data_IF_546147742283
#
_entry.id   IF_546147742283
#
_cell.length_a   1.000
_cell.length_b   1.000
_cell.length_c   1.000
_cell.angle_alpha   90.00
_cell.angle_beta   90.00
_cell.angle_gamma   90.00
#
_symmetry.space_group_name_H-M   'P 1'
#
loop_
_entity.id
_entity.type
_entity.pdbx_description
1 polymer ?
#
# COMPACT_ATOMS: atom_id res chain seq x y z
N UNK A 1 30.33 -2.49 13.42
CA UNK A 1 29.65 -2.60 14.18
C UNK A 1 28.27 -2.76 13.71
N UNK A 2 27.89 -4.15 14.32
CA UNK A 2 26.35 -4.39 14.17
C UNK A 2 25.78 -4.32 15.41
N UNK A 3 25.02 -3.59 15.92
CA UNK A 3 24.42 -3.37 16.98
C UNK A 3 22.94 -3.70 16.81
N UNK A 4 22.53 -4.95 16.62
CA UNK A 4 20.94 -5.44 16.78
C UNK A 4 20.24 -5.31 17.65
N UNK A 5 19.52 -3.85 17.62
CA UNK A 5 18.72 -3.77 18.92
C UNK A 5 17.62 -4.59 19.10
N UNK A 6 17.34 -5.87 19.24
CA UNK A 6 16.44 -6.91 19.19
C UNK A 6 16.65 -7.62 20.27
N UNK A 7 16.61 -7.34 21.21
CA UNK A 7 15.98 -8.66 22.33
C UNK A 7 14.82 -9.56 22.62
N UNK A 8 15.16 -10.16 21.59
CA UNK A 8 13.62 -11.73 22.22
C UNK A 8 14.10 -12.25 23.64
N UNK A 9 13.31 -11.59 24.07
CA UNK A 9 13.25 -13.06 25.73
C UNK A 9 13.15 -14.17 25.30
N UNK A 10 14.12 -15.08 25.67
CA UNK A 10 13.76 -16.38 25.68
C UNK A 10 12.35 -16.98 26.83
N UNK A 11 11.46 -17.99 25.90
CA UNK A 11 10.34 -18.00 26.83
C UNK A 11 11.17 -18.92 28.47
N UNK A 12 10.67 -18.48 29.77
CA UNK A 12 10.71 -19.14 30.68
C UNK A 12 10.30 -20.53 30.66
N UNK A 13 11.14 -21.81 30.37
CA UNK A 13 9.97 -23.35 31.07
C UNK A 13 9.91 -23.28 32.09
N UNK A 14 8.63 -23.24 31.99
CA UNK A 14 7.96 -23.27 33.04
C UNK A 14 6.91 -24.99 33.09
N UNK A 15 6.81 -25.93 34.08
CA UNK A 15 6.38 -26.97 34.37
C UNK A 15 5.00 -27.44 33.29
N UNK A 16 5.22 -28.31 32.84
CA UNK A 16 4.19 -29.37 31.70
C UNK A 16 2.92 -30.06 33.09
N UNK A 17 2.14 -28.69 33.23
CA UNK A 17 1.09 -29.19 33.52
C UNK A 17 0.18 -28.92 32.16
N UNK A 18 -0.22 -29.60 31.02
CA UNK A 18 -1.01 -29.38 30.16
C UNK A 18 -2.69 -29.24 30.46
N UNK A 19 -2.80 -27.64 30.37
CA UNK A 19 -4.42 -27.07 29.88
C UNK A 19 -4.15 -26.28 28.86
N UNK A 20 -4.46 -26.96 27.65
CA UNK A 20 -4.30 -26.26 26.32
C UNK A 20 -5.28 -24.84 26.62
N UNK A 21 -4.76 -23.75 26.08
CA UNK A 21 -5.24 -22.59 26.33
C UNK A 21 -6.75 -22.26 25.12
N UNK A 22 -7.53 -22.77 26.25
CA UNK A 22 -8.88 -22.59 25.38
C UNK A 22 -9.72 -21.23 25.07
N UNK A 23 -8.69 -20.59 24.28
CA UNK A 23 -9.12 -19.75 23.38
C UNK A 23 -7.73 -18.96 22.30
N UNK A 24 -7.73 -18.73 21.61
CA UNK A 24 -6.79 -17.19 20.90
C UNK A 24 -7.25 -16.31 21.29
N UNK A 25 -6.33 -15.97 22.34
CA UNK A 25 -6.51 -14.46 22.53
C UNK A 25 -6.80 -13.38 21.33
N UNK A 26 -8.10 -12.88 21.64
CA UNK A 26 -8.32 -12.38 20.61
C UNK A 26 -7.91 -10.58 20.99
N UNK A 27 -6.86 -10.29 19.98
CA UNK A 27 -6.42 -8.93 20.22
C UNK A 27 -7.40 -8.20 20.02
N UNK A 28 -8.01 -7.09 19.96
CA UNK A 28 -9.13 -5.74 19.72
C UNK A 28 -8.16 -4.80 19.18
N UNK A 29 -7.79 -4.12 18.72
CA UNK A 29 -7.17 -3.07 18.27
C UNK A 29 -8.29 -1.98 18.58
N UNK A 30 -8.60 -1.44 19.27
CA UNK A 30 -9.64 -0.50 20.12
C UNK A 30 -9.15 1.09 19.25
N UNK A 31 -8.16 1.34 19.00
CA UNK A 31 -7.95 2.59 18.90
C UNK A 31 -6.31 2.82 18.83
N UNK A 32 -5.81 3.93 18.21
CA UNK A 32 -4.63 4.38 17.81
C UNK A 32 -4.93 5.94 18.15
N UNK A 33 -4.57 6.42 19.31
CA UNK A 33 -4.52 7.92 19.24
C UNK A 33 -3.49 8.37 17.95
N UNK A 34 -2.36 8.23 18.30
CA UNK A 34 -1.65 8.42 17.34
C UNK A 34 0.15 7.71 16.96
N UNK A 35 0.37 7.87 16.03
CA UNK A 35 1.55 6.91 15.07
C UNK A 35 2.16 8.14 14.82
N UNK A 36 3.42 8.25 15.20
CA UNK A 36 4.16 9.45 14.55
C UNK A 36 5.97 8.38 14.26
N UNK A 37 5.83 8.81 13.14
CA UNK A 37 7.08 8.07 12.72
C UNK A 37 8.26 9.05 12.23
N UNK A 38 9.61 9.24 12.15
CA UNK A 38 10.42 10.20 11.40
C UNK A 38 11.74 9.73 11.56
N UNK A 39 12.41 10.31 10.42
CA UNK A 39 13.53 9.57 9.73
C UNK A 39 13.94 8.12 9.46
N UNK A 40 13.34 7.17 8.83
CA UNK A 40 13.09 6.32 8.55
C UNK A 40 13.47 5.96 7.22
N UNK A 41 14.45 5.74 6.85
CA UNK A 41 15.32 5.31 6.16
C UNK A 41 14.66 3.76 5.53
N UNK A 42 14.47 3.31 4.33
CA UNK A 42 13.97 1.91 3.78
C UNK A 42 14.94 1.88 2.08
N UNK A 43 15.65 0.41 2.50
CA UNK A 43 16.09 0.11 0.84
C UNK A 43 15.08 -1.07 1.02
N UNK A 44 14.94 -0.98 -0.60
CA UNK A 44 14.20 -2.28 -0.99
C UNK A 44 14.73 -2.84 -2.19
N UNK A 45 15.01 -4.07 -2.36
CA UNK A 45 15.86 -4.74 -3.46
C UNK A 45 14.48 -4.90 -4.33
N UNK A 46 14.31 -5.32 -5.34
CA UNK A 46 13.57 -6.05 -6.25
C UNK A 46 14.17 -7.36 -7.01
N UNK A 47 14.14 -8.72 -6.28
CA UNK A 47 14.70 -9.63 -7.31
C UNK A 47 14.50 -10.00 -8.71
N UNK A 48 13.01 -9.17 -9.08
CA UNK A 48 12.73 -9.55 -10.46
C UNK A 48 13.44 -8.77 -11.68
N UNK A 49 13.26 -7.31 -11.23
CA UNK A 49 13.86 -5.61 -11.99
C UNK A 49 15.34 -6.34 -11.96
N UNK A 50 16.03 -6.56 -10.47
CA UNK A 50 17.34 -6.23 -9.96
C UNK A 50 17.09 -4.98 -9.80
N UNK A 51 16.69 -3.92 -9.68
CA UNK A 51 16.25 -2.64 -9.61
C UNK A 51 16.67 -2.58 -7.74
N UNK A 52 17.65 -1.41 -6.99
CA UNK A 52 17.01 -0.92 -5.77
C UNK A 52 16.18 0.47 -5.77
N UNK A 53 15.39 0.52 -4.71
CA UNK A 53 14.23 1.43 -4.47
C UNK A 53 15.20 2.22 -3.07
N UNK A 54 14.93 3.71 -3.02
CA UNK A 54 15.67 3.92 -1.81
C UNK A 54 14.55 5.05 -1.24
N UNK A 55 13.52 4.65 -0.49
CA UNK A 55 12.67 5.51 0.28
C UNK A 55 13.03 6.06 1.53
N UNK A 56 13.05 7.37 1.28
CA UNK A 56 13.31 8.15 2.78
C UNK A 56 11.81 9.02 3.65
N UNK A 57 11.39 8.47 4.70
CA UNK A 57 9.77 9.12 5.32
C UNK A 57 10.82 10.29 6.10
N UNK A 58 10.79 11.64 6.03
CA UNK A 58 10.47 12.73 7.04
C UNK A 58 9.87 12.62 8.17
N UNK A 59 8.27 12.78 7.41
CA UNK A 59 7.06 12.01 8.61
C UNK A 59 6.43 11.42 8.74
N UNK A 60 5.71 10.31 9.08
CA UNK A 60 4.52 10.02 8.84
C UNK A 60 3.68 9.71 9.96
N UNK A 61 2.23 10.40 9.90
CA UNK A 61 1.46 10.40 10.97
C UNK A 61 0.52 9.24 10.58
N UNK A 62 -0.48 9.10 11.91
CA UNK A 62 -1.57 8.06 11.89
C UNK A 62 -2.46 8.33 12.95
N UNK A 63 -3.26 8.40 12.77
CA UNK A 63 -4.57 8.17 14.04
C UNK A 63 -6.08 7.64 13.51
N UNK A 64 -6.30 6.62 14.48
CA UNK A 64 -7.63 6.44 14.34
C UNK A 64 -8.10 6.09 16.23
N UNK A 65 -8.71 7.21 16.47
CA UNK A 65 -9.17 7.05 17.69
C UNK A 65 -10.79 6.23 17.91
N UNK A 66 -10.92 5.75 18.76
CA UNK A 66 -11.95 4.91 18.99
C UNK A 66 -13.11 5.12 18.32
N UNK A 67 -13.92 4.48 17.74
CA UNK A 67 -15.01 5.06 16.56
C UNK A 67 -14.94 5.74 15.62
N UNK A 68 -13.75 6.28 15.23
CA UNK A 68 -13.14 7.26 14.07
C UNK A 68 -12.50 6.46 13.44
N UNK A 69 -12.80 7.36 11.95
CA UNK A 69 -11.95 6.90 11.05
C UNK A 69 -10.68 6.67 10.78
N UNK A 70 -9.80 5.64 10.30
CA UNK A 70 -8.25 5.61 10.14
C UNK A 70 -7.85 6.83 9.32
N UNK A 71 -7.04 7.99 9.59
CA UNK A 71 -5.86 8.89 9.10
C UNK A 71 -4.80 8.93 8.82
N UNK A 72 -4.67 8.80 7.59
CA UNK A 72 -2.51 8.74 7.86
C UNK A 72 -2.45 9.89 7.07
N UNK A 73 -1.00 10.03 6.81
CA UNK A 73 -0.18 11.59 6.32
C UNK A 73 1.41 10.43 6.67
N UNK A 74 1.93 10.94 5.00
CA UNK A 74 3.44 10.46 4.49
C UNK A 74 3.90 11.41 4.00
N UNK A 75 5.51 12.51 4.37
CA UNK A 75 6.00 13.25 3.86
C UNK A 75 7.45 12.48 3.62
N UNK A 76 8.00 12.40 2.92
CA UNK A 76 9.56 12.26 2.07
C UNK A 76 9.70 12.16 1.12
N UNK A 77 10.94 10.99 0.32
CA UNK A 77 11.56 11.03 -0.58
C UNK A 77 11.56 9.45 -0.79
N UNK A 78 11.37 9.62 -2.36
CA UNK A 78 11.68 8.23 -3.14
C UNK A 78 12.53 8.40 -4.32
N UNK A 79 13.57 7.61 -4.22
CA UNK A 79 14.86 7.84 -5.40
C UNK A 79 15.12 9.52 -5.91
N UNK A 80 15.22 9.96 -4.53
CA UNK A 80 15.51 11.08 -4.62
C UNK A 80 14.21 12.21 -5.31
N UNK A 81 13.25 11.88 -5.46
CA UNK A 81 12.21 12.82 -5.79
C UNK A 81 10.99 12.80 -4.67
N UNK A 82 10.52 14.35 -3.66
CA UNK A 82 9.66 14.27 -2.82
C UNK A 82 8.41 13.39 -3.14
N UNK A 83 8.14 12.91 -2.19
CA UNK A 83 6.62 12.09 -1.90
C UNK A 83 5.72 12.27 -1.00
N UNK A 84 4.39 13.14 -1.23
CA UNK A 84 3.47 13.21 0.05
C UNK A 84 2.47 12.36 -0.14
N UNK A 85 1.76 11.82 0.86
CA UNK A 85 0.81 10.59 0.43
C UNK A 85 -0.28 10.77 1.73
N UNK A 86 -1.34 10.76 1.67
CA UNK A 86 -2.50 11.03 2.74
C UNK A 86 -3.62 9.72 1.97
N UNK A 87 -4.37 9.35 3.57
CA UNK A 87 -5.40 8.79 3.21
C UNK A 87 -6.34 8.43 4.21
N UNK A 88 -7.67 7.96 3.92
CA UNK A 88 -8.59 7.88 4.75
C UNK A 88 -9.11 6.57 4.79
N UNK A 89 -9.57 5.70 5.52
CA UNK A 89 -10.00 4.34 5.29
C UNK A 89 -11.18 4.07 7.13
N UNK A 90 -11.74 2.99 6.87
CA UNK A 90 -12.63 2.61 7.49
C UNK A 90 -11.63 2.69 9.29
N UNK A 91 -13.27 2.66 10.15
CA UNK A 91 -12.38 1.96 11.61
C UNK A 91 -11.41 1.22 11.57
N UNK A 92 -10.53 1.42 12.56
CA UNK A 92 -9.48 0.84 12.85
C UNK A 92 -9.98 -0.80 13.20
N UNK A 93 -10.61 -0.95 14.15
CA UNK A 93 -11.29 -2.27 14.67
C UNK A 93 -11.90 -2.87 13.74
N UNK A 94 -12.51 -2.35 12.84
CA UNK A 94 -13.02 -3.16 11.73
C UNK A 94 -11.62 -3.70 10.67
N UNK A 95 -10.57 -3.85 10.86
CA UNK A 95 -9.10 -4.25 10.32
C UNK A 95 -9.16 -5.68 11.14
N UNK A 96 -9.83 -5.46 12.04
CA UNK A 96 -9.65 -6.60 13.08
C UNK A 96 -10.71 -8.08 13.02
N UNK A 97 -11.97 -7.48 12.42
CA UNK A 97 -13.12 -8.55 11.98
C UNK A 97 -12.99 -9.08 10.45
N UNK A 98 -12.78 -10.60 10.46
CA UNK A 98 -12.68 -10.95 9.09
C UNK A 98 -13.53 -10.35 8.28
N UNK A 99 -14.59 -10.52 8.29
CA UNK A 99 -15.74 -10.67 8.23
C UNK A 99 -16.57 -9.40 6.69
N UNK A 100 -16.30 -8.17 7.30
CA UNK A 100 -15.91 -7.15 6.37
C UNK A 100 -15.24 -6.43 4.90
N UNK A 101 -14.95 -6.61 3.91
CA UNK A 101 -13.80 -5.91 3.54
C UNK A 101 -13.89 -4.01 3.99
N UNK A 102 -12.24 -4.16 3.93
CA UNK A 102 -11.60 -2.96 4.75
C UNK A 102 -11.94 -1.81 3.78
N UNK A 103 -12.16 -0.41 3.81
CA UNK A 103 -12.26 0.68 3.14
C UNK A 103 -11.30 1.55 2.92
N UNK A 104 -10.93 1.56 2.08
CA UNK A 104 -9.78 3.08 1.60
C UNK A 104 -10.81 4.12 1.13
N UNK A 105 -11.01 4.84 1.38
CA UNK A 105 -11.76 6.33 0.94
C UNK A 105 -11.27 7.33 -0.21
N UNK A 106 -9.96 7.95 0.53
CA UNK A 106 -9.40 8.90 0.03
C UNK A 106 -7.74 8.96 -0.17
N UNK A 107 -7.89 7.52 -0.43
CA UNK A 107 -5.92 7.65 -0.67
C UNK A 107 -5.31 8.59 -1.98
N UNK A 108 -4.54 9.11 -1.64
CA UNK A 108 -3.53 10.02 -2.28
C UNK A 108 -2.06 9.94 -2.71
N UNK A 109 -1.27 9.94 -3.45
CA UNK A 109 0.17 9.90 -3.49
C UNK A 109 0.39 11.16 -4.10
N UNK A 110 1.08 12.34 -3.88
CA UNK A 110 1.78 12.78 -5.14
C UNK A 110 3.92 12.41 -5.06
N UNK A 111 4.01 12.43 -6.31
CA UNK A 111 5.38 12.28 -6.43
C UNK A 111 5.49 12.58 -7.61
N UNK A 112 7.09 13.63 -8.35
CA UNK A 112 7.14 14.14 -9.31
C UNK A 112 6.05 14.98 -10.07
N UNK A 113 5.24 16.05 -9.33
CA UNK A 113 4.57 16.63 -9.61
C UNK A 113 2.97 15.93 -10.53
N UNK A 114 2.97 14.57 -9.99
CA UNK A 114 1.91 13.61 -10.56
C UNK A 114 1.11 12.91 -9.41
N UNK A 115 -0.07 13.30 -9.42
CA UNK A 115 -0.79 12.67 -8.16
C UNK A 115 -2.06 11.47 -8.93
N UNK A 116 -1.21 10.61 -7.88
CA UNK A 116 -2.03 9.14 -7.95
C UNK A 116 -3.37 9.51 -6.63
N UNK A 117 -4.89 8.85 -7.08
CA UNK A 117 -5.72 8.69 -6.62
C UNK A 117 -6.13 7.12 -6.02
N UNK A 118 -6.30 6.87 -5.03
CA UNK A 118 -7.12 5.55 -4.89
C UNK A 118 -8.33 6.06 -3.95
N UNK A 119 -9.25 4.38 -4.50
CA UNK A 119 -10.45 4.36 -3.58
C UNK A 119 -10.37 3.14 -3.84
N UNK A 120 -10.66 2.17 -2.71
CA UNK A 120 -11.01 0.61 -2.37
C UNK A 120 -11.50 0.13 -1.21
N UNK A 121 -11.50 -1.18 -1.45
CA UNK A 121 -11.96 -2.44 -0.56
C UNK A 121 -10.78 -3.55 -0.88
N UNK A 122 -10.48 -4.00 0.32
CA UNK A 122 -9.43 -4.71 0.75
C UNK A 122 -9.75 -6.04 1.53
N UNK A 123 -10.24 -6.90 1.01
CA UNK A 123 -10.73 -7.89 1.85
C UNK A 123 -9.48 -8.67 3.00
N UNK A 124 -9.30 -9.35 3.43
CA UNK A 124 -8.75 -9.33 4.95
C UNK A 124 -8.63 -10.65 5.04
N UNK A 125 -8.42 -11.49 3.89
CA UNK A 125 -7.92 -13.27 3.83
C UNK A 125 -6.53 -13.18 4.22
N UNK A 126 -6.64 -13.98 5.61
CA UNK A 126 -4.80 -14.16 5.98
C UNK A 126 -4.37 -15.14 4.38
N UNK A 127 -2.95 -14.67 3.93
CA UNK A 127 -2.71 -14.55 3.49
C UNK A 127 -2.89 -14.55 1.99
N UNK A 128 -4.36 -13.70 1.06
CA UNK A 128 -4.36 -13.90 0.30
C UNK A 128 -4.75 -12.94 0.26
N UNK A 129 -4.11 -11.59 -0.60
CA UNK A 129 -4.75 -10.24 -0.55
C UNK A 129 -5.60 -10.38 -2.18
N UNK A 130 -6.71 -9.78 -1.80
CA UNK A 130 -7.71 -9.58 -2.42
C UNK A 130 -8.42 -8.03 -2.15
N UNK A 131 -9.48 -7.60 -3.49
CA UNK A 131 -10.17 -6.48 -3.57
C UNK A 131 -10.50 -5.92 -4.51
N UNK A 132 -10.72 -4.70 -4.73
CA UNK A 132 -11.00 -4.00 -5.86
C UNK A 132 -10.62 -2.14 -5.15
N UNK A 133 -10.04 -1.68 -6.50
CA UNK A 133 -9.72 -0.29 -6.25
C UNK A 133 -10.08 0.04 -7.30
N UNK A 134 -10.34 1.67 -7.29
CA UNK A 134 -10.80 2.69 -8.32
C UNK A 134 -9.22 3.39 -8.43
N UNK A 135 -9.02 3.37 -9.07
CA UNK A 135 -7.02 4.11 -9.47
C UNK A 135 -7.51 5.67 -10.34
N UNK A 136 -6.96 6.22 -10.46
CA UNK A 136 -6.84 7.12 -10.75
C UNK A 136 -5.34 8.16 -11.26
N UNK A 137 -4.65 8.30 -11.99
CA UNK A 137 -3.37 9.33 -11.94
C UNK A 137 -3.81 10.33 -13.16
N UNK A 138 -2.73 11.39 -12.72
CA UNK A 138 -2.54 12.73 -13.45
C UNK A 138 -1.87 13.23 -12.90
N UNK A 139 -0.95 13.51 -14.61
CA UNK A 139 0.29 14.38 -14.21
C UNK A 139 0.80 14.83 -15.68
N UNK A 140 1.87 16.09 -15.50
CA UNK A 140 2.36 16.90 -16.52
C UNK A 140 3.28 16.42 -17.67
N UNK A 141 4.34 15.54 -17.07
CA UNK A 141 5.13 15.08 -17.85
C UNK A 141 5.00 13.36 -17.12
N UNK A 142 5.04 12.33 -18.43
CA UNK A 142 5.08 11.07 -18.10
C UNK A 142 7.02 10.74 -18.04
N UNK A 143 7.94 11.11 -19.11
CA UNK A 143 9.07 10.78 -18.47
C UNK A 143 9.39 11.42 -17.23
N UNK A 144 8.79 12.36 -16.60
CA UNK A 144 9.41 12.68 -15.08
C UNK A 144 9.02 11.77 -13.98
N UNK A 145 7.79 11.20 -14.46
CA UNK A 145 7.73 10.04 -13.05
C UNK A 145 8.36 8.86 -13.83
N UNK A 146 8.41 8.05 -14.61
CA UNK A 146 9.13 7.42 -15.56
C UNK A 146 10.55 7.33 -14.57
N UNK A 147 11.39 8.36 -15.08
CA UNK A 147 12.74 8.47 -13.91
C UNK A 147 12.84 8.14 -12.54
N UNK A 148 11.68 8.35 -12.28
CA UNK A 148 11.21 8.26 -10.86
C UNK A 148 11.53 6.42 -10.18
N UNK A 149 10.98 5.94 -11.44
CA UNK A 149 11.11 4.15 -11.28
C UNK A 149 11.94 3.92 -12.02
N UNK A 150 13.07 4.65 -12.83
CA UNK A 150 13.95 4.06 -13.87
C UNK A 150 13.20 3.39 -15.21
N UNK A 151 12.16 3.44 -15.16
CA UNK A 151 11.41 3.53 -16.75
C UNK A 151 11.82 4.49 -17.67
N UNK A 152 12.13 4.50 -18.90
CA UNK A 152 11.99 5.10 -20.16
C UNK A 152 10.61 5.22 -20.33
N UNK A 153 9.91 6.24 -20.39
CA UNK A 153 8.83 6.95 -20.76
C UNK A 153 8.30 7.90 -21.90
N UNK A 154 7.47 7.58 -22.93
CA UNK A 154 7.39 8.62 -23.91
C UNK A 154 6.78 9.90 -23.45
N UNK A 155 7.51 11.13 -23.57
CA UNK A 155 7.12 12.52 -24.13
C UNK A 155 5.72 12.56 -24.47
N UNK A 156 4.39 12.46 -23.81
CA UNK A 156 2.98 12.68 -24.52
C UNK A 156 2.83 13.77 -23.80
N UNK A 157 3.17 14.72 -23.15
CA UNK A 157 2.29 16.00 -22.66
C UNK A 157 1.40 15.79 -21.42
N UNK A 158 0.76 16.39 -21.17
CA UNK A 158 -0.22 16.15 -20.03
C UNK A 158 -1.11 14.80 -20.33
N UNK A 159 -1.04 14.70 -18.81
CA UNK A 159 -1.49 12.61 -19.21
C UNK A 159 -2.60 13.02 -18.13
N UNK A 160 -3.73 11.41 -18.12
CA UNK A 160 -4.21 11.11 -17.18
C UNK A 160 -4.87 9.36 -17.79
N UNK A 161 -4.99 8.77 -16.59
CA UNK A 161 -5.06 7.69 -16.13
C UNK A 161 -6.09 7.29 -15.52
N UNK A 162 -7.36 6.56 -15.88
CA UNK A 162 -8.27 6.12 -14.94
C UNK A 162 -8.47 4.45 -15.17
N UNK A 163 -8.40 3.51 -13.63
CA UNK A 163 -8.73 2.31 -14.01
C UNK A 163 -9.25 1.97 -12.98
N UNK A 164 -10.24 0.61 -13.21
CA UNK A 164 -10.62 -0.38 -11.77
C UNK A 164 -9.86 -1.43 -11.86
N UNK A 165 -9.18 -1.47 -10.73
CA UNK A 165 -8.44 -2.74 -10.16
C UNK A 165 -8.96 -3.75 -9.49
N UNK A 166 -9.13 -4.91 -9.93
CA UNK A 166 -9.43 -6.01 -9.28
C UNK A 166 -8.68 -7.14 -9.12
N UNK A 167 -7.94 -7.31 -7.84
CA UNK A 167 -6.89 -7.93 -7.37
C UNK A 167 -7.84 -9.92 -6.75
N UNK A 168 -7.07 -10.70 -7.01
CA UNK A 168 -7.65 -11.93 -6.70
C UNK A 168 -6.41 -12.93 -6.67
N UNK A 169 -6.29 -13.70 -5.96
CA UNK A 169 -5.58 -15.04 -5.53
C UNK A 169 -4.70 -15.59 -6.86
N UNK A 170 -6.25 -15.75 -8.01
CA UNK A 170 -5.93 -16.51 -9.26
C UNK A 170 -5.72 -15.34 -10.13
N UNK A 171 -5.64 -13.80 -10.36
CA UNK A 171 -5.93 -12.89 -11.22
C UNK A 171 -6.14 -11.56 -10.90
N UNK A 172 -5.24 -10.77 -11.82
CA UNK A 172 -5.02 -9.10 -11.55
C UNK A 172 -5.93 -8.72 -12.39
N UNK A 173 -7.12 -7.99 -12.49
CA UNK A 173 -7.85 -7.60 -13.77
C UNK A 173 -8.14 -6.12 -13.63
N UNK A 174 -7.42 -5.47 -14.85
CA UNK A 174 -7.53 -3.77 -14.57
C UNK A 174 -8.58 -3.75 -15.73
N UNK A 175 -9.95 -3.38 -15.44
CA UNK A 175 -10.98 -2.76 -16.36
C UNK A 175 -11.31 -1.13 -16.40
N UNK A 176 -11.97 -0.49 -17.16
CA UNK A 176 -12.69 0.67 -17.54
C UNK A 176 -10.94 1.26 -18.05
N UNK A 177 -9.97 0.86 -18.04
CA UNK A 177 -8.75 1.83 -18.65
C UNK A 177 -8.90 2.50 -19.58
N UNK A 178 -8.81 4.16 -18.81
CA UNK A 178 -9.16 5.19 -20.04
C UNK A 178 -7.95 5.97 -19.51
N UNK A 179 -7.09 5.83 -20.85
CA UNK A 179 -5.52 6.93 -20.76
C UNK A 179 -6.22 7.97 -21.74
N UNK A 180 -5.49 9.21 -20.85
CA UNK A 180 -5.68 10.30 -22.31
C UNK A 180 -4.82 11.14 -22.02
N UNK A 181 -4.76 11.60 -23.13
CA UNK A 181 -3.07 12.77 -23.26
C UNK A 181 -3.59 13.85 -24.36
N UNK A 182 -2.41 14.74 -24.41
CA UNK A 182 -2.62 15.49 -25.54
C UNK A 182 -2.31 15.22 -27.23
N UNK A 183 -1.55 13.70 -27.29
CA UNK A 183 -1.56 13.02 -28.44
C UNK A 183 -2.61 12.07 -28.58
N UNK A 184 -2.83 11.18 -27.73
CA UNK A 184 -3.69 10.07 -27.37
C UNK A 184 -4.98 9.84 -26.63
N UNK A 185 -5.58 8.92 -26.92
CA UNK A 185 -6.90 8.72 -25.96
C UNK A 185 -7.07 6.88 -26.40
N UNK A 186 -6.63 6.57 -25.22
CA UNK A 186 -6.94 4.51 -25.23
C UNK A 186 -7.70 4.45 -24.21
N UNK A 187 -8.52 3.29 -24.20
CA UNK A 187 -9.72 2.53 -23.87
C UNK A 187 -9.78 1.33 -23.50
N UNK A 188 -9.00 0.41 -23.04
CA UNK A 188 -8.93 -0.86 -22.67
C UNK A 188 -9.28 -1.49 -21.58
N UNK A 189 -8.96 -2.78 -21.92
CA UNK A 189 -9.26 -3.51 -20.71
C UNK A 189 -7.77 -4.97 -20.66
N UNK A 190 -7.63 -5.25 -18.80
CA UNK A 190 -6.19 -6.43 -18.94
C UNK A 190 -6.59 -7.05 -17.88
N UNK A 191 -6.69 -8.50 -18.09
CA UNK A 191 -6.68 -9.41 -17.15
C UNK A 191 -5.58 -10.70 -17.36
N UNK A 192 -4.44 -10.47 -16.52
CA UNK A 192 -3.50 -11.36 -16.08
C UNK A 192 -3.83 -12.44 -15.01
N UNK A 193 -3.94 -13.48 -15.40
CA UNK A 193 -3.83 -14.64 -14.83
C UNK A 193 -2.69 -15.19 -14.31
N UNK A 194 -2.76 -15.38 -12.99
CA UNK A 194 -1.37 -15.74 -12.21
C UNK A 194 -1.58 -17.45 -11.96
N UNK A 195 0.11 -17.75 -12.25
CA UNK A 195 0.10 -18.76 -12.05
C UNK A 195 -0.01 -19.91 -10.84
N UNK A 196 -0.32 -20.97 -10.27
CA UNK A 196 -0.94 -21.94 -8.76
C UNK A 196 0.17 -21.57 -8.30
N UNK A 197 1.43 -21.36 -8.69
CA UNK A 197 2.23 -21.53 -8.15
C UNK A 197 2.89 -19.84 -6.73
N UNK A 198 2.13 -19.09 -7.50
CA UNK A 198 2.81 -17.62 -6.79
C UNK A 198 1.69 -17.62 -5.45
N UNK A 199 2.94 -17.30 -4.56
CA UNK A 199 2.47 -17.28 -3.18
C UNK A 199 3.05 -16.05 -3.21
N UNK A 200 2.23 -14.81 -2.24
CA UNK A 200 2.36 -13.64 -1.80
C UNK A 200 2.70 -13.78 -0.52
#
# INVERSE_FOLDING_TARGET
NNDNNFTFSTPSQADETNTAPKDPATFTLTDIDNVHLTDVSLAYHDEFSGTSYDFTIAEATASAPAGAQLTGSIRGVFNKVPVDAAFTGDELNKLSLPEEPWRLKDGTVTIADTTFSVTGRVAKDPGMFSGFMDIALKGADLPVLGNSFDVSLPDIGTFSLHSRVRVSPAAIQATDITFESDAMVLNSDLSCGLPATARF
#
